data_IF_517607141208
#
_entry.id   IF_517607141208
#
_cell.length_a   1.000
_cell.length_b   1.000
_cell.length_c   1.000
_cell.angle_alpha   90.00
_cell.angle_beta   90.00
_cell.angle_gamma   90.00
#
_symmetry.space_group_name_H-M   'P 1'
#
loop_
_entity.id
_entity.type
_entity.pdbx_description
1 polymer ?
#
# COMPACT_ATOMS: atom_id res chain seq x y z
N UNK A 1 4.40 -12.28 15.25
CA UNK A 1 3.47 -11.83 14.99
C UNK A 1 2.73 -9.80 15.11
N UNK A 2 3.80 -9.27 16.16
CA UNK A 2 4.06 -7.93 16.50
C UNK A 2 4.52 -7.13 15.36
N UNK A 3 5.97 -7.88 15.03
CA UNK A 3 6.29 -7.03 13.87
C UNK A 3 5.75 -7.20 12.66
N UNK A 4 5.36 -8.70 12.53
CA UNK A 4 4.32 -8.12 10.65
C UNK A 4 3.14 -7.36 11.32
N UNK A 5 2.50 -7.34 12.06
CA UNK A 5 1.44 -6.25 12.36
C UNK A 5 1.90 -5.24 11.90
N UNK A 6 2.86 -4.37 12.86
CA UNK A 6 3.58 -3.26 12.91
C UNK A 6 4.09 -2.97 10.95
N UNK A 7 4.70 -3.77 10.24
CA UNK A 7 4.90 -3.54 8.95
C UNK A 7 3.70 -3.37 8.17
N UNK A 8 2.86 -4.34 8.15
CA UNK A 8 1.46 -4.40 7.92
C UNK A 8 0.82 -2.53 7.65
N UNK A 9 0.42 -2.22 9.32
CA UNK A 9 0.44 -0.75 9.74
C UNK A 9 1.26 0.38 8.57
N UNK A 10 2.32 0.12 8.88
CA UNK A 10 3.23 1.15 8.32
C UNK A 10 3.16 1.18 6.84
N UNK A 11 3.12 0.02 6.47
CA UNK A 11 2.67 -0.31 4.78
C UNK A 11 1.86 0.40 4.04
N UNK A 12 0.50 0.45 4.81
CA UNK A 12 -0.92 0.74 4.72
C UNK A 12 -1.03 2.47 4.45
N UNK A 13 -0.02 2.36 6.00
CA UNK A 13 -0.35 4.28 6.51
C UNK A 13 1.00 4.94 5.50
N UNK A 14 1.80 4.46 4.65
CA UNK A 14 2.69 4.86 3.88
C UNK A 14 1.93 5.16 2.39
N UNK A 15 1.42 3.85 2.10
CA UNK A 15 0.18 4.02 0.75
C UNK A 15 -0.55 5.00 0.52
N UNK A 16 -1.52 4.74 2.08
CA UNK A 16 -2.39 6.07 2.16
C UNK A 16 -1.77 7.38 2.20
N UNK A 17 -0.79 8.20 2.94
CA UNK A 17 -0.22 9.02 2.78
C UNK A 17 -0.01 9.40 1.61
N UNK A 18 0.73 8.42 0.61
CA UNK A 18 1.60 8.80 -0.66
C UNK A 18 -0.07 9.03 -1.60
N UNK A 19 -1.24 7.98 -1.70
CA UNK A 19 -2.40 8.68 -2.28
C UNK A 19 -3.25 9.83 -1.73
N UNK A 20 -2.96 10.19 -0.85
CA UNK A 20 -3.74 11.35 -0.13
C UNK A 20 -3.32 12.16 -0.63
N UNK A 21 -2.04 12.01 -0.68
CA UNK A 21 -1.12 13.39 -1.12
C UNK A 21 -0.57 13.97 -2.65
N UNK A 22 -1.26 12.59 -3.41
CA UNK A 22 -1.02 12.36 -4.91
C UNK A 22 -2.47 13.29 -4.71
N UNK A 23 -3.57 12.60 -4.74
CA UNK A 23 -5.41 13.30 -5.10
C UNK A 23 -5.54 14.71 -4.51
N UNK A 24 -4.72 14.79 -3.51
CA UNK A 24 -4.34 16.64 -2.85
C UNK A 24 -3.94 17.32 -3.50
N UNK A 25 -2.67 17.30 -4.43
CA UNK A 25 -1.73 17.78 -5.15
C UNK A 25 -2.63 18.02 -6.36
N UNK A 26 -3.18 16.70 -6.97
CA UNK A 26 -3.44 16.78 -8.26
C UNK A 26 -4.95 16.78 -8.86
N UNK A 27 -6.23 16.54 -7.49
CA UNK A 27 -7.27 15.78 -8.33
C UNK A 27 -8.39 16.83 -7.06
N UNK A 28 -7.92 17.80 -6.84
CA UNK A 28 -8.71 18.08 -5.43
C UNK A 28 -9.31 17.47 -4.14
N UNK A 29 -10.62 17.53 -4.26
CA UNK A 29 -11.60 16.46 -3.61
C UNK A 29 -11.19 15.25 -3.32
N UNK A 30 -10.20 14.98 -2.62
CA UNK A 30 -10.10 13.31 -2.40
C UNK A 30 -11.01 12.48 -1.42
N UNK A 31 -12.00 11.94 -1.70
CA UNK A 31 -12.83 10.92 -1.07
C UNK A 31 -12.05 9.77 -0.38
N UNK A 32 -12.50 9.82 0.74
CA UNK A 32 -11.57 9.08 1.78
C UNK A 32 -11.64 7.41 0.83
N UNK A 33 -12.91 7.30 0.11
CA UNK A 33 -12.81 5.67 -0.27
C UNK A 33 -11.93 5.23 -0.95
N UNK A 34 -11.59 6.34 -2.28
CA UNK A 34 -10.26 6.19 -3.49
C UNK A 34 -8.74 6.30 -2.34
N UNK A 35 -8.78 6.66 -1.51
CA UNK A 35 -7.40 6.65 -0.79
C UNK A 35 -7.20 5.36 -0.19
N UNK A 36 -8.42 4.95 0.33
CA UNK A 36 -8.27 3.49 1.29
C UNK A 36 -8.24 2.44 0.49
N UNK A 37 -9.32 2.39 -0.62
CA UNK A 37 -9.36 1.36 -1.41
C UNK A 37 -8.07 1.11 -2.15
N UNK A 38 -7.03 2.11 -2.73
CA UNK A 38 -6.03 2.19 -3.82
C UNK A 38 -4.97 1.93 -2.94
N UNK A 39 -4.48 2.72 -1.53
CA UNK A 39 -3.71 2.04 -0.43
C UNK A 39 -4.08 0.66 -0.23
N UNK A 40 -5.16 0.51 0.10
CA UNK A 40 -5.38 -1.58 0.45
C UNK A 40 -4.66 -2.53 -0.53
N UNK A 41 -5.42 -1.85 -2.11
CA UNK A 41 -4.74 -2.38 -3.42
C UNK A 41 -3.28 -2.61 -3.57
N UNK A 42 -2.69 -1.13 -3.10
CA UNK A 42 -0.84 -1.11 -3.37
C UNK A 42 -0.18 -1.72 -2.01
N UNK A 43 -0.75 -2.08 -1.05
CA UNK A 43 -0.65 -2.82 0.03
C UNK A 43 -0.58 -4.51 -0.14
N UNK A 44 -1.58 -5.24 -1.04
CA UNK A 44 -1.82 -6.56 -1.40
C UNK A 44 -0.75 -6.48 -2.42
N UNK A 45 -0.36 -5.69 -3.67
CA UNK A 45 0.58 -5.98 -4.73
C UNK A 45 1.49 -5.72 -4.49
N UNK A 46 2.11 -5.70 -3.24
CA UNK A 46 3.32 -4.99 -2.34
C UNK A 46 3.26 -6.90 -1.71
N UNK A 47 2.87 -7.24 -0.93
CA UNK A 47 3.09 -8.64 -0.52
C UNK A 47 3.03 -9.76 -1.52
N UNK A 48 1.93 -9.49 -2.94
CA UNK A 48 2.40 -10.62 -3.59
C UNK A 48 3.24 -10.51 -4.75
N UNK A 49 3.93 -9.08 -4.84
CA UNK A 49 5.36 -8.85 -5.37
C UNK A 49 6.13 -9.49 -4.73
N UNK A 50 6.35 -9.51 -3.48
CA UNK A 50 7.20 -9.89 -2.82
C UNK A 50 7.34 -11.51 -2.42
N UNK A 51 6.11 -12.21 -3.26
CA UNK A 51 5.58 -13.35 -2.89
C UNK A 51 6.37 -14.07 -4.35
N UNK A 52 6.03 -13.32 -5.25
CA UNK A 52 6.68 -13.57 -6.64
C UNK A 52 8.35 -13.70 -6.65
N UNK A 53 8.69 -12.47 -6.34
CA UNK A 53 10.37 -12.64 -6.34
C UNK A 53 10.54 -13.42 -5.59
N UNK A 54 10.51 -14.10 -4.26
CA UNK A 54 10.92 -15.06 -3.38
C UNK A 54 10.60 -16.75 -4.24
N UNK A 55 9.95 -16.93 -5.55
CA UNK A 55 9.77 -17.37 -5.77
C UNK A 55 10.76 -17.55 -7.33
N UNK A 56 10.73 -16.13 -7.74
CA UNK A 56 11.76 -16.00 -8.57
C UNK A 56 13.47 -16.57 -8.22
N UNK A 57 13.86 -15.82 -7.06
CA UNK A 57 15.01 -16.08 -6.33
C UNK A 57 15.68 -17.71 -6.28
N UNK A 58 14.60 -18.45 -6.30
CA UNK A 58 14.66 -20.08 -5.90
C UNK A 58 14.62 -20.82 -6.99
N UNK A 59 14.59 -20.40 -7.81
CA UNK A 59 14.74 -20.89 -8.94
C UNK A 59 13.32 -21.38 -9.60
#
# INVERSE_FOLDING_TARGET
MLRELAILILVLAGFASATAAYLAAFHGEAPVKEIVSTAFAATLGMYVGRYIERGLARG
#
